data_IF_995250679289
#
_entry.id   IF_995250679289
#
_cell.length_a   1.000
_cell.length_b   1.000
_cell.length_c   1.000
_cell.angle_alpha   90.00
_cell.angle_beta   90.00
_cell.angle_gamma   90.00
#
_symmetry.space_group_name_H-M   'P 1'
#
loop_
_entity.id
_entity.type
_entity.pdbx_description
1 polymer ?
#
# COMPACT_ATOMS: atom_id res chain seq x y z
N UNK A 1 5.20 -37.15 30.90
CA UNK A 1 6.49 -36.13 30.00
C UNK A 1 6.95 -36.68 29.24
N UNK A 2 6.81 -36.87 27.77
CA UNK A 2 7.22 -36.94 26.47
C UNK A 2 7.99 -35.98 25.94
N UNK A 3 9.54 -35.30 26.20
CA UNK A 3 10.19 -34.63 25.93
C UNK A 3 10.64 -34.76 23.95
N UNK A 4 9.54 -35.03 23.39
CA UNK A 4 9.83 -34.65 22.20
C UNK A 4 10.46 -33.21 21.56
N UNK A 5 11.90 -33.34 21.99
CA UNK A 5 13.05 -32.58 21.88
C UNK A 5 13.22 -32.40 20.27
N UNK A 6 12.23 -32.01 19.37
CA UNK A 6 12.61 -32.06 17.95
C UNK A 6 13.62 -30.79 18.11
N UNK A 7 15.25 -30.98 18.40
CA UNK A 7 16.60 -30.23 18.11
C UNK A 7 16.30 -29.62 16.25
N UNK A 8 16.03 -28.39 16.05
CA UNK A 8 15.90 -28.20 14.52
C UNK A 8 17.19 -28.66 14.32
N UNK A 9 17.45 -28.68 13.47
CA UNK A 9 19.09 -29.45 12.65
C UNK A 9 19.23 -27.65 12.90
N UNK A 10 20.62 -27.92 12.91
CA UNK A 10 21.28 -26.61 12.77
C UNK A 10 21.69 -25.80 11.42
N UNK A 11 21.36 -26.98 10.56
CA UNK A 11 22.12 -26.64 9.00
C UNK A 11 20.31 -25.88 8.69
N UNK A 12 19.44 -26.09 9.05
CA UNK A 12 18.22 -25.71 8.77
C UNK A 12 17.91 -24.47 9.14
N UNK A 13 18.37 -24.00 10.53
CA UNK A 13 18.41 -22.77 11.55
C UNK A 13 19.25 -21.90 10.86
N UNK A 14 20.43 -22.35 9.96
CA UNK A 14 21.65 -21.02 9.41
C UNK A 14 20.86 -20.68 8.24
N UNK A 15 20.09 -21.63 7.26
CA UNK A 15 19.31 -21.43 6.18
C UNK A 15 18.47 -20.34 6.16
N UNK A 16 17.88 -20.42 7.61
CA UNK A 16 16.59 -19.57 7.63
C UNK A 16 16.93 -18.20 7.86
N UNK A 17 18.02 -17.99 8.90
CA UNK A 17 18.71 -17.17 9.26
C UNK A 17 19.90 -16.13 7.50
N UNK A 18 20.14 -17.03 6.96
CA UNK A 18 20.81 -16.52 6.04
C UNK A 18 19.87 -16.07 5.25
N UNK A 19 18.94 -16.47 4.95
CA UNK A 19 17.79 -15.44 3.96
C UNK A 19 17.03 -14.71 4.59
N UNK A 20 16.95 -14.79 5.89
CA UNK A 20 16.53 -13.18 6.50
C UNK A 20 17.73 -12.34 6.75
N UNK A 21 18.85 -12.86 6.45
CA UNK A 21 20.22 -11.66 6.65
C UNK A 21 19.72 -11.13 5.08
N UNK A 22 19.86 -11.60 4.23
CA UNK A 22 19.71 -11.15 2.78
C UNK A 22 18.64 -10.94 2.20
N UNK A 23 17.34 -11.19 2.60
CA UNK A 23 16.34 -9.79 3.19
C UNK A 23 15.82 -8.68 3.31
N UNK A 24 16.70 -8.17 4.07
CA UNK A 24 16.98 -7.08 5.45
C UNK A 24 18.27 -6.45 4.74
N UNK A 25 19.11 -7.33 3.80
CA UNK A 25 20.50 -6.60 2.72
C UNK A 25 19.89 -6.28 1.89
N UNK A 26 19.22 -6.53 1.22
CA UNK A 26 18.06 -6.39 0.02
C UNK A 26 17.47 -4.86 0.19
N UNK A 27 16.72 -5.07 1.75
CA UNK A 27 15.89 -4.03 2.35
C UNK A 27 16.52 -2.77 2.42
N UNK A 28 17.79 -3.19 2.79
CA UNK A 28 18.96 -1.67 3.40
C UNK A 28 19.39 -1.31 1.75
N UNK A 29 19.53 -1.82 0.54
CA UNK A 29 19.89 -1.83 -0.89
C UNK A 29 18.54 -0.91 -1.54
N UNK A 30 17.69 -1.13 -1.38
CA UNK A 30 15.89 -0.98 -1.95
C UNK A 30 15.73 0.48 -0.41
N UNK A 31 15.88 1.05 0.17
CA UNK A 31 15.80 1.85 0.71
C UNK A 31 16.85 3.04 0.64
N UNK A 32 18.31 2.51 0.27
CA UNK A 32 19.44 3.50 -0.16
C UNK A 32 19.25 3.85 -1.63
N UNK A 33 18.81 2.75 -2.63
CA UNK A 33 18.26 3.45 -3.75
C UNK A 33 17.17 4.51 -3.87
N UNK A 34 15.89 4.19 -2.73
CA UNK A 34 15.18 4.99 -2.79
C UNK A 34 15.38 7.14 -2.27
N UNK A 35 16.44 6.67 -1.73
CA UNK A 35 17.19 7.54 -0.96
C UNK A 35 18.60 8.08 -1.91
N UNK A 36 19.30 7.66 -2.45
CA UNK A 36 20.09 8.14 -2.91
C UNK A 36 20.48 7.92 -4.28
N UNK A 37 19.66 7.34 -4.99
CA UNK A 37 19.77 7.08 -6.72
C UNK A 37 18.32 7.63 -7.36
N UNK A 38 17.47 6.98 -6.95
CA UNK A 38 16.17 7.29 -7.64
C UNK A 38 15.47 8.32 -6.58
N UNK A 39 15.93 9.84 -5.55
CA UNK A 39 15.15 10.15 -4.71
C UNK A 39 14.09 10.80 -5.76
N UNK A 40 12.86 10.17 -5.37
CA UNK A 40 11.13 10.94 -5.92
C UNK A 40 10.83 11.87 -5.33
N UNK A 41 11.54 12.88 -3.84
CA UNK A 41 10.77 13.29 -2.99
C UNK A 41 9.69 14.90 -3.67
N UNK A 42 10.70 14.97 -4.55
CA UNK A 42 9.68 16.42 -5.58
C UNK A 42 8.63 16.36 -6.24
N UNK A 43 8.05 14.91 -6.75
CA UNK A 43 6.75 14.42 -6.62
C UNK A 43 6.03 13.85 -5.21
N UNK A 44 6.98 13.25 -4.33
CA UNK A 44 5.98 12.94 -2.89
C UNK A 44 5.59 14.11 -2.01
N UNK A 45 6.44 14.83 -1.76
CA UNK A 45 6.23 16.26 -1.13
C UNK A 45 5.19 17.18 -2.03
N UNK A 46 4.50 17.07 -3.17
CA UNK A 46 3.79 17.71 -3.61
C UNK A 46 2.00 17.20 -3.11
N UNK A 47 1.99 15.70 -2.57
CA UNK A 47 0.85 15.51 -1.62
C UNK A 47 0.57 16.16 -0.41
N UNK A 48 1.27 17.31 0.14
CA UNK A 48 1.37 18.24 1.48
C UNK A 48 1.58 19.64 0.54
N UNK A 49 1.13 19.87 -0.46
CA UNK A 49 1.45 20.85 -0.89
C UNK A 49 -0.29 22.18 -1.04
N UNK A 50 -1.36 21.20 -0.69
CA UNK A 50 -2.31 22.18 -0.33
C UNK A 50 -2.74 21.99 0.77
N UNK A 51 -3.36 23.61 1.70
CA UNK A 51 -4.12 23.67 2.67
C UNK A 51 -4.92 23.85 2.95
N UNK A 52 -5.29 24.11 4.05
CA UNK A 52 -7.50 24.58 4.02
C UNK A 52 -6.98 26.11 4.54
N UNK A 53 -6.46 26.98 3.78
CA UNK A 53 -5.79 28.71 3.67
C UNK A 53 -6.44 29.66 2.93
N UNK A 54 -7.07 28.05 1.88
CA UNK A 54 -7.22 28.62 0.44
C UNK A 54 -9.10 27.98 0.27
N UNK A 55 -9.67 27.86 1.30
CA UNK A 55 -10.82 27.16 1.95
C UNK A 55 -10.60 25.44 1.84
N UNK A 56 -11.73 24.80 1.27
CA UNK A 56 -12.07 23.38 1.66
C UNK A 56 -11.17 22.36 0.98
N UNK A 57 -10.10 22.50 0.54
CA UNK A 57 -9.69 21.65 -0.94
C UNK A 57 -9.20 20.26 -0.72
N UNK A 58 -9.14 19.28 -1.61
CA UNK A 58 -8.50 17.61 -1.68
C UNK A 58 -7.25 17.95 -0.91
N UNK A 59 -7.04 17.06 -0.39
CA UNK A 59 -5.32 16.76 0.52
C UNK A 59 -5.71 18.10 1.55
N UNK A 60 -6.26 18.66 1.66
CA UNK A 60 -6.01 19.96 2.43
C UNK A 60 -6.06 20.01 4.04
N UNK A 61 -5.74 18.60 4.55
CA UNK A 61 -5.68 18.37 6.04
C UNK A 61 -3.81 17.84 5.72
N UNK A 62 -3.38 16.93 4.62
CA UNK A 62 -1.90 16.92 4.27
C UNK A 62 -1.44 18.34 4.38
N UNK A 63 -1.64 19.12 3.83
CA UNK A 63 -0.87 20.51 3.79
C UNK A 63 -0.80 21.33 5.71
N UNK A 64 -2.38 21.24 6.54
CA UNK A 64 -2.28 21.64 7.38
C UNK A 64 -1.43 21.14 8.39
N UNK A 65 -0.80 19.45 8.71
CA UNK A 65 0.00 18.86 9.22
C UNK A 65 1.66 19.62 9.15
N UNK A 66 1.70 20.25 7.65
CA UNK A 66 3.01 20.76 7.34
C UNK A 66 3.13 22.22 8.34
N UNK A 67 1.61 22.52 8.82
CA UNK A 67 1.55 24.03 8.92
C UNK A 67 1.60 24.05 10.74
N UNK A 68 1.67 22.57 11.23
CA UNK A 68 2.65 22.50 12.47
C UNK A 68 4.08 22.63 12.45
N UNK A 69 4.85 23.28 11.61
CA UNK A 69 6.08 23.25 11.32
C UNK A 69 6.26 24.39 10.77
N UNK A 70 5.97 25.55 11.34
CA UNK A 70 6.42 26.96 10.12
C UNK A 70 7.55 27.08 9.76
N UNK A 71 7.42 27.60 8.80
CA UNK A 71 9.06 27.51 8.21
C UNK A 71 9.78 26.76 7.84
N UNK A 72 9.47 25.26 8.07
CA UNK A 72 9.88 24.13 7.66
C UNK A 72 9.30 23.28 6.79
N UNK A 73 8.97 23.93 5.02
CA UNK A 73 7.69 22.91 4.38
C UNK A 73 8.77 21.75 4.00
N UNK A 74 9.76 21.65 3.88
CA UNK A 74 10.76 20.43 3.35
C UNK A 74 10.84 20.08 4.40
N UNK A 75 11.61 20.10 5.14
CA UNK A 75 12.03 19.51 6.59
C UNK A 75 10.58 18.47 7.11
N UNK A 76 9.44 18.94 6.95
CA UNK A 76 8.08 18.80 7.59
C UNK A 76 7.67 17.66 6.47
N UNK A 77 7.82 18.34 5.49
CA UNK A 77 7.53 16.97 3.80
C UNK A 77 7.92 15.89 3.77
N UNK A 78 9.34 16.18 4.11
CA UNK A 78 10.24 15.23 4.11
C UNK A 78 9.84 13.84 5.69
N UNK A 79 9.54 14.83 6.48
CA UNK A 79 9.60 14.07 7.62
C UNK A 79 8.10 13.00 7.22
N UNK A 80 7.40 13.45 7.03
CA UNK A 80 5.85 12.89 6.75
C UNK A 80 5.87 12.14 5.68
N UNK A 81 6.91 12.18 4.27
CA UNK A 81 6.90 11.38 3.82
C UNK A 81 7.36 9.98 4.00
N UNK A 82 9.10 9.95 5.24
CA UNK A 82 9.32 8.87 5.90
C UNK A 82 8.48 8.06 6.92
N UNK A 83 8.06 9.50 7.55
CA UNK A 83 6.51 9.14 8.51
C UNK A 83 5.44 7.68 7.69
N UNK A 84 4.97 8.22 6.64
CA UNK A 84 3.98 7.00 6.11
C UNK A 84 4.68 5.92 5.80
N UNK A 85 5.84 5.81 5.32
CA UNK A 85 6.89 4.71 5.02
C UNK A 85 6.91 3.91 5.91
N UNK A 86 7.46 4.12 7.22
CA UNK A 86 8.04 3.87 8.73
C UNK A 86 6.59 3.03 9.15
N UNK A 87 5.54 3.76 9.60
CA UNK A 87 3.80 3.47 9.95
C UNK A 87 3.54 2.31 9.08
N UNK A 88 3.29 2.10 8.05
CA UNK A 88 2.87 0.93 6.72
C UNK A 88 3.79 0.00 7.06
N UNK A 89 4.99 0.05 7.35
CA UNK A 89 6.41 -1.42 7.49
C UNK A 89 5.94 -1.65 9.06
N UNK A 90 5.70 -0.53 9.96
CA UNK A 90 5.13 -1.22 11.12
C UNK A 90 3.74 -1.81 11.30
N UNK A 91 3.04 -1.75 10.34
CA UNK A 91 1.76 -2.21 10.08
C UNK A 91 1.87 -3.53 9.19
N UNK A 92 2.37 -3.64 8.32
CA UNK A 92 3.41 -5.43 8.02
C UNK A 92 4.04 -6.09 8.61
N UNK A 93 4.68 -5.64 9.59
CA UNK A 93 5.72 -5.90 10.66
C UNK A 93 4.54 -6.59 11.44
N UNK A 94 3.74 -5.57 12.05
CA UNK A 94 2.23 -6.31 12.96
C UNK A 94 1.97 -7.82 12.36
N UNK A 95 1.49 -7.48 11.22
CA UNK A 95 1.11 -8.67 10.32
C UNK A 95 2.14 -10.10 10.43
N UNK A 96 3.23 -9.64 10.63
CA UNK A 96 4.37 -10.66 10.01
C UNK A 96 4.77 -11.19 11.88
N UNK A 97 4.31 -10.50 12.73
CA UNK A 97 4.33 -10.69 14.17
C UNK A 97 2.77 -11.48 14.51
N UNK A 98 2.10 -11.65 14.18
CA UNK A 98 0.69 -12.07 13.82
C UNK A 98 1.06 -13.42 13.44
N UNK A 99 1.31 -13.57 12.17
CA UNK A 99 1.69 -14.83 11.70
C UNK A 99 2.53 -16.01 12.81
N UNK A 100 3.80 -15.23 13.03
CA UNK A 100 4.76 -15.97 13.89
C UNK A 100 4.43 -16.35 15.04
N UNK A 101 3.23 -15.52 15.64
CA UNK A 101 2.86 -15.53 17.22
C UNK A 101 1.75 -16.78 17.37
N UNK A 102 1.24 -16.52 16.49
CA UNK A 102 -0.16 -17.05 16.31
C UNK A 102 -0.82 -18.78 16.88
N UNK A 103 0.81 -19.53 16.69
CA UNK A 103 0.39 -20.59 17.54
C UNK A 103 1.94 -21.68 17.09
N UNK A 104 2.35 -22.58 16.96
CA UNK A 104 3.51 -23.52 16.77
C UNK A 104 4.80 -22.63 15.82
N UNK A 105 5.62 -22.78 16.21
CA UNK A 105 6.38 -22.56 15.52
C UNK A 105 7.13 -23.05 14.02
N UNK A 106 6.64 -23.06 12.76
CA UNK A 106 6.47 -24.11 11.83
C UNK A 106 7.57 -23.05 10.29
N UNK A 107 7.87 -24.15 9.62
CA UNK A 107 8.56 -23.13 8.79
C UNK A 107 7.64 -22.69 7.75
N UNK A 108 6.35 -22.99 7.50
CA UNK A 108 5.18 -22.13 6.70
C UNK A 108 5.30 -20.92 7.34
N UNK A 109 5.26 -20.56 8.80
CA UNK A 109 4.92 -19.36 9.01
C UNK A 109 5.97 -18.70 9.25
N UNK A 110 7.56 -19.29 8.96
CA UNK A 110 8.86 -18.57 8.85
C UNK A 110 8.77 -17.73 6.94
N UNK A 111 8.47 -18.76 6.22
CA UNK A 111 8.65 -18.50 4.93
C UNK A 111 7.74 -17.56 4.67
N UNK A 112 6.15 -17.51 5.30
CA UNK A 112 4.83 -16.26 5.00
C UNK A 112 5.51 -15.01 5.35
N UNK A 113 6.28 -15.18 6.90
CA UNK A 113 6.56 -14.22 7.35
C UNK A 113 7.63 -13.35 6.52
N UNK A 114 8.57 -13.72 6.18
CA UNK A 114 9.59 -13.86 5.22
C UNK A 114 9.49 -12.93 4.11
N UNK A 115 8.36 -13.38 3.32
CA UNK A 115 8.17 -13.21 1.92
C UNK A 115 7.89 -11.39 1.97
N UNK A 116 6.84 -11.56 3.29
CA UNK A 116 5.69 -9.94 3.13
C UNK A 116 6.55 -8.75 3.05
N UNK A 117 7.80 -8.72 3.50
CA UNK A 117 9.04 -7.57 2.94
C UNK A 117 8.98 -7.23 1.32
N UNK A 118 8.96 -8.42 0.94
CA UNK A 118 9.45 -8.65 -0.85
C UNK A 118 7.94 -8.85 -1.84
N UNK A 119 6.90 -8.72 -1.02
CA UNK A 119 5.60 -8.29 -2.01
C UNK A 119 5.24 -7.44 -2.90
N UNK A 120 4.18 -7.84 -3.17
CA UNK A 120 4.33 -6.10 -4.50
C UNK A 120 4.18 -5.11 -3.65
N UNK A 121 3.37 -5.20 -2.75
CA UNK A 121 3.11 -4.11 -1.73
C UNK A 121 4.28 -3.98 -0.38
N UNK A 122 4.97 -4.82 -0.56
CA UNK A 122 6.13 -4.59 0.85
C UNK A 122 7.05 -3.54 0.68
N UNK A 123 8.42 -3.66 0.81
CA UNK A 123 9.12 -2.72 1.43
C UNK A 123 9.23 -1.58 0.05
N UNK A 124 9.53 -2.52 -1.42
CA UNK A 124 9.65 -1.37 -2.65
C UNK A 124 8.64 -0.32 -2.56
N UNK A 125 7.45 -0.87 -2.71
CA UNK A 125 5.98 -0.14 -2.40
C UNK A 125 6.30 0.95 -1.16
N UNK A 126 6.77 0.57 -0.16
CA UNK A 126 6.64 1.91 0.89
C UNK A 126 7.64 3.21 0.21
N UNK A 127 8.93 2.68 0.39
CA UNK A 127 9.98 3.31 -0.27
C UNK A 127 9.71 4.51 -1.66
N UNK A 128 9.66 3.55 -2.50
CA UNK A 128 9.33 4.13 -3.44
C UNK A 128 8.37 4.80 -3.95
N UNK A 129 7.03 4.46 -3.24
CA UNK A 129 5.45 5.31 -3.14
C UNK A 129 5.08 5.49 -1.90
N UNK A 130 5.93 6.29 -1.53
CA UNK A 130 6.02 6.82 -0.33
C UNK A 130 4.95 8.22 -0.31
N UNK A 131 3.65 7.57 -0.37
CA UNK A 131 2.63 8.61 -0.17
C UNK A 131 1.72 8.62 0.79
N UNK A 132 0.75 9.47 1.17
CA UNK A 132 0.13 9.63 2.34
C UNK A 132 -0.97 8.40 2.69
N UNK A 133 -1.52 7.26 1.31
CA UNK A 133 -2.34 5.96 1.16
C UNK A 133 -1.68 4.81 1.65
N UNK A 134 -0.09 5.19 2.40
CA UNK A 134 0.54 4.30 3.00
C UNK A 134 -0.16 4.49 4.49
N UNK A 135 -0.65 5.52 5.03
CA UNK A 135 -1.21 5.53 6.38
C UNK A 135 -2.73 4.39 6.31
N UNK A 136 -3.32 4.78 5.37
CA UNK A 136 -4.57 3.79 5.24
C UNK A 136 -3.83 2.50 5.27
N UNK A 137 -3.52 2.05 4.52
CA UNK A 137 -2.77 0.82 4.70
C UNK A 137 -2.36 0.39 5.43
N UNK A 138 -1.50 0.45 6.49
CA UNK A 138 -1.47 0.59 7.92
C UNK A 138 -2.39 0.79 9.00
N UNK A 139 -3.27 1.16 8.78
CA UNK A 139 -4.59 1.00 9.42
C UNK A 139 -5.05 -0.31 9.23
N UNK A 140 -5.22 -0.54 7.74
CA UNK A 140 -6.30 -1.68 7.55
C UNK A 140 -5.07 -3.12 8.21
N UNK A 141 -4.13 -3.27 7.96
CA UNK A 141 -2.98 -3.88 8.55
C UNK A 141 -3.26 -4.15 9.90
N UNK A 142 -3.40 -2.99 10.86
CA UNK A 142 -3.68 -3.03 12.57
C UNK A 142 -5.10 -3.73 12.54
N UNK A 143 -6.12 -3.12 11.93
CA UNK A 143 -7.45 -2.92 12.19
C UNK A 143 -7.41 -4.79 11.92
N UNK A 144 -7.12 -5.30 11.00
CA UNK A 144 -7.11 -6.94 10.23
C UNK A 144 -6.50 -7.41 11.24
N UNK A 145 -5.42 -7.50 11.61
CA UNK A 145 -4.60 -7.87 12.84
C UNK A 145 -5.21 -8.16 14.47
N UNK A 146 -5.75 -6.76 14.29
CA UNK A 146 -6.72 -6.97 15.28
C UNK A 146 -7.98 -7.66 15.58
N UNK A 147 -8.20 -7.36 14.83
CA UNK A 147 -9.42 -8.55 14.51
C UNK A 147 -9.27 -9.86 14.80
N UNK A 148 -7.91 -10.39 14.08
CA UNK A 148 -7.47 -11.87 14.34
C UNK A 148 -7.39 -11.95 15.56
N UNK A 149 -7.37 -11.31 16.99
CA UNK A 149 -7.29 -11.77 18.11
C UNK A 149 -8.47 -11.60 18.81
N UNK A 150 -9.00 -10.79 18.10
CA UNK A 150 -10.55 -10.33 18.93
C UNK A 150 -11.58 -11.09 19.51
N UNK A 151 -11.97 -11.57 20.56
CA UNK A 151 -13.48 -12.81 21.17
C UNK A 151 -14.48 -11.77 21.66
N UNK A 152 -14.73 -10.63 21.69
CA UNK A 152 -15.69 -10.36 21.96
C UNK A 152 -16.13 -9.24 20.73
N UNK A 153 -17.38 -9.32 21.01
CA UNK A 153 -18.19 -8.42 19.47
C UNK A 153 -18.26 -7.25 20.06
N UNK A 154 -18.47 -6.47 21.39
CA UNK A 154 -18.06 -5.19 21.51
C UNK A 154 -16.91 -4.53 21.29
N UNK A 155 -15.79 -5.40 21.18
CA UNK A 155 -14.32 -5.15 21.24
C UNK A 155 -14.02 -5.18 19.34
N UNK A 156 -14.86 -5.99 19.00
CA UNK A 156 -14.57 -6.30 17.24
C UNK A 156 -15.53 -5.23 16.72
N UNK A 157 -16.33 -4.54 17.10
CA UNK A 157 -17.19 -3.30 16.78
C UNK A 157 -17.07 -2.03 17.21
N UNK A 158 -15.71 -1.99 18.50
CA UNK A 158 -14.80 -0.85 18.87
C UNK A 158 -14.10 -0.51 17.91
N UNK A 159 -13.31 -1.65 17.12
CA UNK A 159 -12.37 -1.62 16.35
C UNK A 159 -12.72 -1.33 14.96
N UNK A 160 -13.99 -1.82 14.49
CA UNK A 160 -14.59 -0.85 13.37
C UNK A 160 -15.02 -0.05 13.55
N UNK A 161 -15.26 0.70 14.31
CA UNK A 161 -15.97 2.41 14.62
C UNK A 161 -14.22 3.21 14.28
N UNK A 162 -13.35 2.68 15.59
CA UNK A 162 -11.68 3.12 15.64
C UNK A 162 -11.50 3.24 13.69
N UNK A 163 -11.53 2.50 13.15
CA UNK A 163 -11.18 2.19 11.90
C UNK A 163 -11.63 2.68 10.69
N UNK A 164 -13.19 2.91 11.12
CA UNK A 164 -13.71 3.93 10.21
C UNK A 164 -13.53 5.57 10.23
N UNK A 165 -13.44 6.07 11.50
CA UNK A 165 -12.95 7.40 11.64
C UNK A 165 -11.54 7.25 11.50
N UNK A 166 -10.61 6.33 11.74
CA UNK A 166 -9.52 6.76 11.07
C UNK A 166 -9.38 7.14 9.89
N UNK A 167 -10.15 6.30 8.76
CA UNK A 167 -9.86 6.41 7.33
C UNK A 167 -10.81 7.12 6.89
N UNK A 168 -11.97 7.76 8.00
CA UNK A 168 -12.46 8.80 7.89
C UNK A 168 -11.27 10.76 7.57
N UNK A 169 -10.26 10.52 8.34
CA UNK A 169 -9.88 11.32 8.76
C UNK A 169 -8.69 11.26 7.88
N UNK A 170 -7.92 10.06 7.25
CA UNK A 170 -7.13 9.89 6.52
C UNK A 170 -7.31 10.62 4.75
N UNK A 171 -8.94 10.19 4.71
CA UNK A 171 -9.74 10.61 3.64
C UNK A 171 -9.36 12.07 3.21
N UNK A 172 -9.30 13.00 4.74
CA UNK A 172 -9.09 14.50 3.92
C UNK A 172 -7.54 14.48 3.97
N UNK A 173 -6.95 13.71 4.50
CA UNK A 173 -4.87 14.07 3.75
C UNK A 173 -4.80 13.50 2.52
N UNK A 174 -5.84 12.45 2.00
CA UNK A 174 -5.81 12.17 0.38
C UNK A 174 -6.86 11.61 0.50
N UNK A 175 -7.85 12.27 -0.54
CA UNK A 175 -8.94 11.98 -1.34
C UNK A 175 -9.49 10.23 -1.24
N UNK A 176 -8.39 9.84 -1.71
CA UNK A 176 -8.73 8.36 -2.30
C UNK A 176 -9.15 7.18 -1.08
N UNK A 177 -8.36 7.56 0.05
CA UNK A 177 -8.20 6.40 0.81
C UNK A 177 -9.35 5.69 1.60
N UNK A 178 -10.08 6.50 1.82
CA UNK A 178 -11.74 5.83 2.15
C UNK A 178 -12.32 4.55 0.64
N UNK A 179 -11.86 4.70 -0.11
CA UNK A 179 -12.16 4.19 -1.28
C UNK A 179 -11.48 2.95 -1.78
N UNK A 180 -10.22 3.34 -1.72
CA UNK A 180 -9.45 2.13 -1.80
C UNK A 180 -8.90 1.12 -0.20
N UNK A 181 -9.02 1.09 0.65
CA UNK A 181 -9.36 0.12 1.88
C UNK A 181 -10.52 -0.63 2.36
N UNK A 182 -11.63 0.02 1.10
CA UNK A 182 -12.75 -0.67 1.54
C UNK A 182 -13.14 -1.99 1.18
N UNK A 183 -12.58 -2.34 0.42
CA UNK A 183 -12.29 -4.23 -0.12
C UNK A 183 -12.21 -4.85 1.13
N UNK A 184 -10.57 -3.92 1.73
CA UNK A 184 -9.58 -4.92 2.61
C UNK A 184 -10.66 -4.91 3.70
N UNK A 185 -11.64 -4.23 4.48
CA UNK A 185 -12.10 -3.85 5.28
C UNK A 185 -12.81 -4.49 5.26
N UNK A 186 -13.89 -4.55 4.24
CA UNK A 186 -14.88 -5.99 4.55
C UNK A 186 -14.63 -7.31 3.99
N UNK A 187 -13.54 -7.50 3.35
CA UNK A 187 -12.64 -8.86 3.74
C UNK A 187 -12.75 -9.42 4.88
N UNK A 188 -11.62 -8.29 5.55
CA UNK A 188 -11.60 -8.56 7.47
C UNK A 188 -12.16 -9.07 7.84
N UNK A 189 -13.29 -7.82 7.99
CA UNK A 189 -15.12 -8.39 9.07
C UNK A 189 -15.30 -9.57 8.47
N UNK A 190 -15.44 -10.07 7.52
CA UNK A 190 -16.24 -11.10 6.75
C UNK A 190 -15.27 -12.52 7.37
N UNK A 191 -13.93 -11.91 7.03
CA UNK A 191 -13.21 -13.77 7.32
C UNK A 191 -12.36 -13.73 8.93
N UNK A 192 -11.67 -12.11 9.42
CA UNK A 192 -11.60 -12.46 10.87
C UNK A 192 -12.05 -11.91 11.91
N UNK A 193 -13.62 -11.76 11.35
CA UNK A 193 -14.46 -10.71 12.15
C UNK A 193 -15.15 -11.65 13.20
N UNK A 194 -14.69 -12.77 13.42
CA UNK A 194 -15.71 -14.14 13.88
C UNK A 194 -16.53 -13.54 15.36
N UNK A 195 -15.90 -13.02 15.93
CA UNK A 195 -16.98 -12.03 17.38
C UNK A 195 -18.24 -11.50 16.71
N UNK A 196 -17.92 -10.75 15.70
CA UNK A 196 -19.54 -9.70 15.65
C UNK A 196 -20.51 -10.58 15.37
N UNK A 197 -20.60 -12.21 15.07
CA UNK A 197 -21.61 -12.97 14.92
C UNK A 197 -22.23 -12.34 13.85
N UNK A 198 -23.05 -12.30 14.43
CA UNK A 198 -24.60 -11.82 13.13
C UNK A 198 -24.45 -10.28 13.15
N UNK A 199 -23.71 -9.41 14.07
CA UNK A 199 -23.52 -8.26 13.33
C UNK A 199 -22.31 -7.82 12.75
N UNK A 200 -21.53 -8.75 11.63
CA UNK A 200 -20.44 -8.50 10.15
C UNK A 200 -21.11 -7.01 9.47
N UNK A 201 -22.27 -7.56 8.94
CA UNK A 201 -22.65 -6.46 8.31
C UNK A 201 -22.76 -4.98 8.64
N UNK A 202 -23.71 -4.95 10.26
CA UNK A 202 -23.16 -3.51 10.52
C UNK A 202 -21.64 -3.27 10.75
N UNK A 203 -21.13 -3.83 11.39
CA UNK A 203 -19.58 -3.74 11.43
C UNK A 203 -18.87 -3.25 10.12
N UNK A 204 -19.23 -3.60 9.15
CA UNK A 204 -18.71 -3.77 8.08
C UNK A 204 -19.30 -2.00 7.27
N UNK A 205 -20.83 -1.87 7.45
CA UNK A 205 -21.18 -0.47 7.73
C UNK A 205 -20.51 0.94 8.17
N UNK A 206 -20.19 0.50 9.12
CA UNK A 206 -19.63 1.39 10.04
C UNK A 206 -17.64 1.33 9.86
N UNK A 207 -17.38 0.59 9.51
CA UNK A 207 -16.10 0.26 9.21
C UNK A 207 -15.94 1.35 7.41
N UNK A 208 -16.87 0.80 6.96
CA UNK A 208 -16.73 1.64 5.24
C UNK A 208 -17.43 2.76 5.28
N UNK A 209 -18.67 2.99 5.80
CA UNK A 209 -19.33 4.22 5.64
C UNK A 209 -18.79 5.52 5.87
N UNK A 210 -17.99 5.85 6.96
CA UNK A 210 -17.72 6.80 7.15
C UNK A 210 -15.88 7.41 6.40
N UNK A 211 -15.37 6.52 5.65
CA UNK A 211 -14.61 6.99 4.70
C UNK A 211 -15.46 7.30 3.29
N UNK A 212 -16.17 6.61 2.77
CA UNK A 212 -16.66 6.88 1.69
C UNK A 212 -17.93 8.32 1.86
N UNK A 213 -18.33 8.39 3.15
CA UNK A 213 -18.66 10.07 3.32
C UNK A 213 -17.69 10.72 3.07
N UNK A 214 -16.93 10.91 3.67
CA UNK A 214 -15.31 12.17 3.43
C UNK A 214 -15.11 11.79 2.10
N UNK A 215 -15.04 10.88 1.31
CA UNK A 215 -14.77 10.83 -0.03
C UNK A 215 -15.77 11.95 -0.86
N UNK A 216 -16.99 11.20 -0.41
CA UNK A 216 -17.99 12.34 -1.02
C UNK A 216 -18.29 13.55 -0.78
N UNK A 217 -17.80 13.94 0.89
CA UNK A 217 -17.57 14.99 1.19
C UNK A 217 -16.94 15.98 -0.05
N UNK A 218 -15.02 15.66 0.56
CA UNK A 218 -14.44 15.79 -0.58
C UNK A 218 -14.59 16.22 -2.15
N UNK A 219 -15.54 15.33 -2.56
CA UNK A 219 -15.67 15.35 -3.89
C UNK A 219 -17.04 16.01 -4.26
N UNK A 220 -17.63 16.46 -3.62
CA UNK A 220 -19.42 17.58 -3.48
C UNK A 220 -18.59 18.79 -2.89
N UNK A 221 -17.82 18.82 -2.33
CA UNK A 221 -17.59 20.22 -1.57
C UNK A 221 -16.45 20.87 -1.72
N UNK A 222 -15.38 20.09 -1.98
CA UNK A 222 -14.17 20.32 -2.68
C UNK A 222 -13.89 21.94 -3.81
N UNK A 223 -13.23 22.81 -3.05
CA UNK A 223 -12.81 23.74 -4.02
C UNK A 223 -12.30 23.63 -5.16
N UNK A 224 -12.70 23.98 -6.31
CA UNK A 224 -11.98 23.96 -7.39
C UNK A 224 -11.87 25.16 -8.27
N UNK A 225 -10.69 25.36 -8.98
CA UNK A 225 -10.21 26.88 -9.15
C UNK A 225 -9.38 27.39 -8.23
N UNK A 226 -8.10 26.86 -7.95
CA UNK A 226 -7.51 27.27 -6.48
C UNK A 226 -6.25 27.19 -7.23
N UNK A 227 -5.56 26.45 -8.17
CA UNK A 227 -4.28 26.76 -8.71
C UNK A 227 -3.43 27.25 -9.05
N UNK A 228 -3.86 28.22 -9.06
CA UNK A 228 -3.19 29.60 -9.29
C UNK A 228 -2.62 30.49 -7.82
N UNK A 229 -3.58 29.96 -6.59
CA UNK A 229 -3.57 30.43 -5.45
C UNK A 229 -2.46 29.50 -4.64
N UNK A 230 -2.36 28.19 -4.71
CA UNK A 230 -2.43 27.24 -4.37
C UNK A 230 -0.22 27.35 -4.86
N UNK A 231 -0.38 27.35 -6.22
CA UNK A 231 0.84 27.76 -6.88
C UNK A 231 1.89 28.93 -6.25
N UNK A 232 1.02 29.97 -5.93
CA UNK A 232 1.55 31.15 -5.54
C UNK A 232 2.10 30.81 -3.21
N UNK A 233 1.61 30.11 -3.03
CA UNK A 233 1.77 29.52 -1.88
C UNK A 233 3.19 28.66 -1.50
N UNK A 234 3.14 27.76 -2.65
CA UNK A 234 4.13 26.85 -2.82
C UNK A 234 5.64 27.32 -2.58
N UNK A 235 6.65 27.00 -1.74
CA UNK A 235 7.90 28.00 -2.17
C UNK A 235 8.68 26.94 -2.93
N UNK A 236 9.76 28.09 -3.40
CA UNK A 236 10.73 27.82 -4.23
C UNK A 236 11.95 27.02 -3.17
N UNK A 237 12.74 25.87 -4.12
CA UNK A 237 14.05 25.31 -3.65
C UNK A 237 14.14 24.32 -4.74
N UNK A 238 15.80 24.54 -5.30
CA UNK A 238 16.06 23.17 -5.91
C UNK A 238 16.18 21.84 -5.37
N UNK A 239 15.43 21.06 -6.12
CA UNK A 239 15.63 19.56 -5.89
C UNK A 239 15.92 18.97 -6.83
N UNK A 240 16.56 17.81 -6.56
CA UNK A 240 16.78 16.44 -7.49
C UNK A 240 15.94 15.66 -8.22
N UNK A 241 15.22 16.05 -9.42
CA UNK A 241 14.23 15.90 -9.85
C UNK A 241 14.95 14.42 -11.46
N UNK A 242 15.34 12.78 -10.90
CA UNK A 242 15.59 11.88 -11.99
C UNK A 242 14.40 11.67 -13.04
N UNK A 243 13.56 12.12 -12.74
CA UNK A 243 12.41 12.25 -14.04
C UNK A 243 12.56 12.88 -14.92
N UNK A 244 13.28 14.34 -14.68
CA UNK A 244 13.79 15.06 -15.94
C UNK A 244 14.95 14.44 -17.09
N UNK A 245 15.46 13.51 -17.15
CA UNK A 245 16.58 12.59 -17.37
C UNK A 245 15.99 11.44 -17.60
N UNK A 246 15.41 10.46 -16.68
CA UNK A 246 15.28 9.07 -16.54
C UNK A 246 13.65 9.09 -17.80
N UNK A 247 14.46 8.73 -18.66
CA UNK A 247 12.80 8.42 -19.62
C UNK A 247 12.85 6.80 -19.92
N UNK A 248 14.01 6.04 -19.89
CA UNK A 248 13.83 4.68 -20.60
C UNK A 248 15.14 4.13 -19.54
N UNK A 249 14.91 2.86 -19.63
CA UNK A 249 16.35 1.74 -18.72
C UNK A 249 17.39 2.08 -18.84
N UNK A 250 17.89 2.37 -20.02
CA UNK A 250 19.35 3.38 -20.97
C UNK A 250 19.73 4.36 -20.22
N UNK A 251 18.92 5.31 -19.72
CA UNK A 251 18.94 6.53 -19.38
C UNK A 251 18.72 6.43 -17.99
N UNK A 252 17.95 4.93 -16.87
CA UNK A 252 18.64 5.31 -15.96
C UNK A 252 19.91 4.64 -15.67
N UNK A 253 20.27 3.69 -16.22
CA UNK A 253 21.56 3.20 -16.52
C UNK A 253 22.44 4.39 -16.70
N UNK A 254 22.75 4.91 -17.25
CA UNK A 254 23.45 6.40 -17.64
C UNK A 254 23.40 7.36 -16.11
N UNK A 255 21.82 7.44 -15.83
CA UNK A 255 22.13 8.04 -14.44
C UNK A 255 22.57 7.71 -13.30
N UNK A 256 22.43 6.16 -13.15
CA UNK A 256 23.29 5.81 -12.27
C UNK A 256 24.89 5.42 -11.65
N UNK A 257 25.33 5.48 -13.48
CA UNK A 257 26.78 5.90 -13.62
C UNK A 257 27.56 7.13 -13.33
N UNK A 258 26.40 8.09 -13.98
CA UNK A 258 27.56 9.59 -14.22
C UNK A 258 26.70 9.99 -12.52
N UNK A 259 26.02 9.83 -11.90
CA UNK A 259 25.72 10.68 -10.47
C UNK A 259 25.00 11.50 -10.23
N UNK A 260 24.98 12.39 -11.82
CA UNK A 260 24.09 13.75 -12.02
C UNK A 260 22.72 13.72 -11.80
N UNK A 261 22.12 13.83 -11.32
CA UNK A 261 20.54 14.01 -10.93
C UNK A 261 20.50 15.57 -11.30
N UNK A 262 19.72 16.21 -12.46
CA UNK A 262 19.09 17.00 -12.57
C UNK A 262 18.41 18.10 -11.58
N UNK A 263 18.74 19.54 -11.14
CA UNK A 263 17.81 19.58 -10.33
C UNK A 263 16.64 20.98 -11.44
N UNK A 264 15.91 20.53 -10.84
CA UNK A 264 14.51 21.51 -10.75
C UNK A 264 14.11 22.02 -9.88
N UNK A 265 13.72 23.35 -9.59
CA UNK A 265 12.72 24.32 -8.77
C UNK A 265 11.36 23.74 -8.46
N UNK A 266 11.28 23.17 -7.18
CA UNK A 266 10.47 22.42 -6.68
C UNK A 266 8.95 23.43 -7.06
N UNK A 267 8.72 24.76 -6.97
CA UNK A 267 7.97 25.15 -7.34
C UNK A 267 7.46 25.31 -8.62
N UNK A 268 8.47 25.37 -10.05
CA UNK A 268 7.98 25.45 -11.05
C UNK A 268 7.63 24.02 -11.65
N UNK A 269 8.26 23.31 -10.65
CA UNK A 269 7.98 21.79 -11.09
C UNK A 269 6.27 21.39 -10.77
N UNK A 270 5.96 21.70 -9.31
CA UNK A 270 4.89 21.63 -8.41
C UNK A 270 3.45 22.27 -9.64
N UNK A 271 4.28 23.34 -9.81
CA UNK A 271 3.00 24.26 -10.57
C UNK A 271 2.33 24.15 -11.67
N UNK A 272 3.72 23.37 -12.71
CA UNK A 272 2.92 22.72 -14.06
C UNK A 272 2.79 21.43 -13.72
N UNK A 273 2.95 21.24 -12.56
CA UNK A 273 2.86 19.12 -12.84
C UNK A 273 1.38 18.69 -12.17
N UNK A 274 1.63 19.67 -10.84
CA UNK A 274 0.33 19.31 -9.44
C UNK A 274 -0.75 20.16 -9.49
N UNK A 275 -0.49 21.50 -9.34
CA UNK A 275 -1.78 22.40 -9.08
C UNK A 275 -2.70 22.45 -10.27
N UNK A 276 -2.41 22.43 -11.61
CA UNK A 276 -3.51 22.33 -12.58
C UNK A 276 -4.30 21.34 -12.28
N UNK A 277 -3.70 20.45 -11.93
CA UNK A 277 -4.90 19.16 -10.85
C UNK A 277 -6.44 19.58 -10.23
N UNK A 278 -6.17 20.50 -9.66
CA UNK A 278 -6.95 21.41 -8.05
C UNK A 278 -7.75 21.87 -9.31
N UNK A 279 -7.72 22.36 -10.40
CA UNK A 279 -8.26 23.21 -11.35
C UNK A 279 -9.52 22.16 -12.03
N UNK A 280 -9.19 21.15 -11.81
CA UNK A 280 -9.93 19.55 -12.67
C UNK A 280 -11.20 19.28 -11.78
N UNK A 281 -12.27 19.02 -12.71
CA UNK A 281 -13.67 18.42 -11.92
C UNK A 281 -12.93 16.98 -12.28
N UNK A 282 -14.09 15.99 -11.81
CA UNK A 282 -14.29 14.66 -12.33
C UNK A 282 -14.21 14.38 -13.66
N UNK A 283 -15.09 14.92 -14.37
CA UNK A 283 -15.06 14.79 -15.99
C UNK A 283 -13.49 14.62 -16.28
N UNK A 284 -13.04 16.05 -16.21
CA UNK A 284 -11.15 16.22 -16.73
C UNK A 284 -10.37 15.21 -16.38
N UNK A 285 -10.76 14.71 -14.67
CA UNK A 285 -9.84 13.95 -14.28
C UNK A 285 -10.09 12.35 -14.70
N UNK A 286 -11.27 12.11 -15.09
CA UNK A 286 -11.75 11.10 -16.27
C UNK A 286 -10.94 11.12 -17.72
N UNK A 287 -10.71 12.27 -18.46
CA UNK A 287 -10.37 12.52 -19.83
C UNK A 287 -8.78 12.52 -19.54
N UNK A 288 -8.36 12.82 -18.57
CA UNK A 288 -6.90 13.05 -17.99
C UNK A 288 -6.53 11.39 -18.39
N UNK A 289 -7.58 10.25 -17.46
CA UNK A 289 -6.94 9.19 -17.92
C UNK A 289 -7.00 8.51 -19.05
N UNK A 290 -8.30 8.90 -19.79
CA UNK A 290 -8.36 8.61 -21.30
C UNK A 290 -7.08 9.09 -21.99
N UNK A 291 -6.55 9.65 -21.51
CA UNK A 291 -5.39 10.41 -22.28
C UNK A 291 -3.99 9.69 -22.93
N UNK A 292 -4.09 8.57 -21.53
CA UNK A 292 -2.85 7.59 -21.59
C UNK A 292 -3.08 6.67 -22.64
N UNK A 293 -4.10 6.39 -23.02
CA UNK A 293 -4.48 5.69 -23.92
C UNK A 293 -4.93 4.43 -23.97
N UNK A 294 -5.88 3.70 -24.32
CA UNK A 294 -5.83 2.24 -24.05
C UNK A 294 -4.94 0.84 -23.96
N UNK A 295 -3.36 1.27 -24.59
CA UNK A 295 -2.77 0.39 -24.79
C UNK A 295 -1.99 -0.07 -23.26
N UNK A 296 -1.59 1.35 -22.52
CA UNK A 296 -0.91 1.68 -21.55
C UNK A 296 -1.98 1.04 -20.11
N UNK A 297 -2.97 1.39 -20.10
CA UNK A 297 -3.81 0.92 -19.28
C UNK A 297 -4.10 -0.11 -19.33
N UNK A 298 -4.26 -1.13 -20.28
CA UNK A 298 -4.38 -2.22 -20.66
C UNK A 298 -3.11 -2.86 -20.09
N UNK A 299 -1.83 -2.72 -20.41
CA UNK A 299 -1.11 -3.35 -20.12
C UNK A 299 -0.50 -3.16 -18.37
N UNK A 300 -0.89 -1.83 -17.78
CA UNK A 300 -0.91 -1.70 -16.60
C UNK A 300 -1.94 -2.92 -15.83
N UNK A 301 -3.43 -2.80 -16.25
CA UNK A 301 -3.85 -3.76 -15.70
C UNK A 301 -3.32 -5.20 -15.47
N UNK A 302 -3.37 -5.99 -16.88
CA UNK A 302 -2.25 -7.21 -16.77
C UNK A 302 -1.10 -7.40 -15.81
N UNK A 303 -0.58 -6.44 -16.30
CA UNK A 303 0.83 -6.47 -15.28
C UNK A 303 0.11 -6.80 -14.19
N UNK A 304 -0.44 -5.56 -13.52
CA UNK A 304 -1.01 -5.85 -12.38
C UNK A 304 -2.15 -6.89 -11.68
N UNK A 305 -2.77 -7.18 -12.36
CA UNK A 305 -3.24 -8.32 -11.75
C UNK A 305 -2.86 -9.91 -12.11
N UNK A 306 -1.50 -10.20 -12.87
CA UNK A 306 -0.85 -10.91 -12.50
C UNK A 306 0.16 -11.09 -11.50
N UNK A 307 0.53 -9.79 -11.01
CA UNK A 307 1.31 -9.49 -9.60
C UNK A 307 0.24 -10.09 -8.58
N UNK A 308 -1.15 -9.65 -8.59
CA UNK A 308 -2.15 -9.75 -7.38
C UNK A 308 -2.59 -11.73 -7.44
N UNK A 309 -2.36 -12.52 -9.03
CA UNK A 309 -2.29 -13.64 -9.05
C UNK A 309 -1.38 -14.55 -8.59
N UNK A 310 0.05 -13.80 -9.06
CA UNK A 310 0.87 -14.96 -8.10
C UNK A 310 1.32 -14.70 -6.78
N UNK A 311 1.14 -13.53 -6.22
CA UNK A 311 1.15 -13.29 -4.58
C UNK A 311 0.23 -14.03 -3.94
N UNK A 312 -1.23 -13.99 -4.67
CA UNK A 312 -1.88 -14.86 -3.77
C UNK A 312 -1.58 -16.45 -4.00
N UNK A 313 -1.45 -16.77 -5.15
CA UNK A 313 -0.79 -18.25 -5.21
C UNK A 313 0.40 -18.75 -4.70
N UNK A 314 1.72 -17.73 -5.03
CA UNK A 314 2.94 -18.24 -3.58
C UNK A 314 2.14 -18.44 -2.59
N UNK A 315 1.66 -17.10 -1.84
CA UNK A 315 1.06 -17.25 -0.67
C UNK A 315 0.34 -18.79 0.04
N UNK A 316 -0.58 -19.02 -1.04
CA UNK A 316 -0.95 -20.08 -0.71
C UNK A 316 0.00 -21.66 -0.24
N UNK A 317 0.32 -21.78 -1.57
CA UNK A 317 1.70 -22.23 -1.70
C UNK A 317 2.56 -22.62 -0.67
N UNK A 318 2.90 -21.50 -0.17
CA UNK A 318 3.78 -21.14 1.04
C UNK A 318 3.15 -21.14 2.22
N UNK A 319 1.96 -20.75 2.49
CA UNK A 319 0.95 -21.07 3.78
C UNK A 319 0.27 -22.67 3.61
N UNK A 320 0.29 -23.31 2.74
CA UNK A 320 -0.33 -24.49 2.60
C UNK A 320 -2.09 -24.55 2.53
N UNK A 321 -2.29 -23.73 2.94
CA UNK A 321 -4.09 -23.55 2.74
C UNK A 321 -4.04 -23.17 1.20
N UNK A 322 -5.06 -23.65 0.52
CA UNK A 322 -5.25 -23.69 -0.61
C UNK A 322 -6.61 -22.16 -0.82
N UNK A 323 -6.22 -21.37 -1.69
CA UNK A 323 -7.11 -20.31 -2.18
C UNK A 323 -8.35 -20.51 -2.08
N UNK A 324 -8.79 -21.52 -2.57
CA UNK A 324 -10.13 -22.00 -2.57
C UNK A 324 -11.00 -21.90 -1.26
N UNK A 325 -10.32 -22.52 0.04
CA UNK A 325 -10.75 -22.09 1.26
C UNK A 325 -10.82 -21.26 1.84
N UNK A 326 -10.51 -20.12 1.50
CA UNK A 326 -10.32 -18.50 1.43
C UNK A 326 -11.57 -18.33 1.11
N UNK A 327 -11.88 -18.22 -0.69
CA UNK A 327 -13.42 -17.81 -1.44
C UNK A 327 -14.59 -18.97 -0.65
N UNK A 328 -14.31 -19.89 -0.58
CA UNK A 328 -15.17 -20.85 0.31
C UNK A 328 -15.66 -19.79 1.45
N UNK A 329 -15.13 -19.67 2.59
CA UNK A 329 -15.02 -18.87 3.16
C UNK A 329 -15.94 -17.16 2.97
N UNK A 330 -15.67 -16.94 1.99
CA UNK A 330 -16.37 -15.81 1.60
C UNK A 330 -18.39 -16.07 0.58
N UNK A 331 -18.16 -17.20 0.51
CA UNK A 331 -19.22 -18.08 0.17
C UNK A 331 -20.91 -17.59 0.79
N UNK A 332 -21.79 -16.70 0.05
CA UNK A 332 -22.95 -16.47 0.60
C UNK A 332 -23.00 -14.71 1.22
N UNK A 333 -21.72 -14.43 1.07
CA UNK A 333 -21.28 -12.72 1.06
C UNK A 333 -20.60 -12.40 0.02
N UNK A 334 -20.31 -12.81 -0.98
CA UNK A 334 -19.93 -12.35 -2.16
C UNK A 334 -20.56 -10.99 -2.55
N UNK A 335 -21.91 -10.54 -2.41
CA UNK A 335 -22.32 -9.19 -2.76
C UNK A 335 -22.06 -8.52 -1.89
N UNK A 336 -21.32 -8.31 -0.65
CA UNK A 336 -20.34 -7.34 0.10
C UNK A 336 -19.52 -7.44 -0.53
N UNK A 337 -18.79 -8.16 -1.14
CA UNK A 337 -17.20 -8.17 -1.27
C UNK A 337 -17.38 -7.45 -2.69
N UNK A 338 -18.05 -7.67 -3.19
CA UNK A 338 -18.45 -6.69 -5.09
C UNK A 338 -18.58 -5.38 -4.52
N UNK A 339 -19.86 -4.94 -3.28
CA UNK A 339 -19.80 -4.03 -3.28
C UNK A 339 -18.42 -2.89 -2.83
N UNK A 340 -17.38 -3.87 -2.19
CA UNK A 340 -16.42 -3.34 -1.59
C UNK A 340 -15.22 -2.97 -2.85
N UNK A 341 -15.61 -3.58 -3.99
CA UNK A 341 -14.65 -3.70 -4.99
C UNK A 341 -15.12 -2.98 -5.96
N UNK A 342 -16.55 -2.68 -5.91
CA UNK A 342 -17.29 -1.54 -6.72
C UNK A 342 -16.27 0.06 -6.15
N UNK A 343 -16.67 -0.09 -4.80
CA UNK A 343 -16.12 1.46 -4.47
C UNK A 343 -15.02 1.71 -4.69
N UNK A 344 -14.23 0.82 -5.33
CA UNK A 344 -12.19 1.32 -5.96
C UNK A 344 -12.70 1.56 -7.25
N UNK A 345 -13.81 1.54 -7.98
CA UNK A 345 -13.46 1.91 -9.48
C UNK A 345 -13.60 3.54 -9.74
N UNK A 346 -13.63 4.03 -8.85
CA UNK A 346 -13.80 5.84 -8.84
C UNK A 346 -12.16 6.34 -9.00
N UNK A 347 -11.23 5.26 -8.00
CA UNK A 347 -10.08 5.79 -8.30
C UNK A 347 -9.63 4.85 -9.47
N UNK A 348 -9.94 4.19 -10.08
CA UNK A 348 -9.44 3.66 -11.68
C UNK A 348 -10.02 4.52 -12.56
N UNK A 349 -11.25 5.16 -12.83
CA UNK A 349 -11.07 6.09 -13.07
C UNK A 349 -11.08 7.70 -13.38
N UNK A 350 -10.67 8.09 -12.24
CA UNK A 350 -9.86 9.14 -11.61
C UNK A 350 -8.21 9.24 -11.84
N UNK A 351 -7.64 8.27 -11.86
CA UNK A 351 -6.08 7.93 -11.51
C UNK A 351 -5.55 6.91 -12.45
N UNK A 352 -4.86 7.53 -13.11
CA UNK A 352 -4.12 6.87 -14.32
C UNK A 352 -3.32 5.74 -13.83
N UNK A 353 -2.35 5.24 -12.69
CA UNK A 353 -1.95 4.36 -11.83
C UNK A 353 -2.40 3.52 -11.51
N UNK A 354 -2.99 2.21 -12.63
CA UNK A 354 -3.41 1.36 -12.73
C UNK A 354 -2.71 0.13 -11.95
N UNK A 355 -1.24 -0.09 -11.98
CA UNK A 355 -0.63 -1.29 -11.44
C UNK A 355 -0.64 -0.74 -10.22
N UNK A 356 -0.48 0.13 -9.72
CA UNK A 356 -0.63 0.62 -8.12
C UNK A 356 -1.60 0.70 -7.45
N UNK A 357 -3.02 0.56 -8.24
CA UNK A 357 -4.40 0.08 -7.81
C UNK A 357 -4.38 -0.98 -7.63
N UNK A 358 -3.94 -2.21 -8.63
CA UNK A 358 -4.21 -3.77 -7.96
C UNK A 358 -3.27 -3.67 -7.40
N UNK A 359 -1.57 -3.17 -7.15
CA UNK A 359 -0.80 -3.40 -6.18
C UNK A 359 -1.45 -3.24 -4.61
N UNK A 360 -2.52 -2.14 -4.49
CA UNK A 360 -3.34 -1.96 -2.82
C UNK A 360 -4.99 -2.73 -3.10
N UNK A 361 -5.24 -3.29 -4.33
CA UNK A 361 -5.74 -4.60 -4.17
C UNK A 361 -5.25 -5.39 -3.70
N UNK A 362 -4.05 -6.20 -4.11
CA UNK A 362 -3.44 -7.26 -3.40
C UNK A 362 -3.11 -6.90 -2.26
N UNK A 363 -2.93 -5.60 -1.65
CA UNK A 363 -3.09 -5.46 -0.59
C UNK A 363 -3.91 -5.91 0.51
N UNK A 364 -4.61 -5.37 -0.08
CA UNK A 364 -6.38 -5.83 0.43
C UNK A 364 -6.84 -7.56 0.39
N UNK A 365 -6.58 -7.36 -0.11
CA UNK A 365 -6.69 -9.11 0.04
C UNK A 365 -5.77 -10.05 0.89
N UNK A 366 -4.26 -9.56 -0.02
CA UNK A 366 -3.25 -10.37 0.97
C UNK A 366 -3.59 -10.48 2.13
N UNK A 367 -3.54 -9.47 2.92
CA UNK A 367 -3.22 -9.27 4.28
C UNK A 367 -4.45 -10.44 4.82
N UNK A 368 -5.50 -9.76 4.73
CA UNK A 368 -6.58 -10.87 5.14
C UNK A 368 -6.26 -12.43 4.78
N UNK A 369 -6.00 -12.71 3.58
CA UNK A 369 -5.25 -14.41 3.51
C UNK A 369 -4.07 -14.77 4.41
N UNK A 370 -3.11 -14.02 4.73
CA UNK A 370 -2.49 -14.11 5.08
C UNK A 370 -2.94 -14.48 7.29
N UNK A 371 -3.44 -13.54 7.07
CA UNK A 371 -3.73 -14.04 8.50
C UNK A 371 -5.00 -14.67 8.97
N UNK A 372 -5.74 -15.14 7.46
CA UNK A 372 -6.86 -16.34 7.41
C UNK A 372 -5.63 -17.19 7.59
N UNK A 373 -4.90 -17.62 6.78
CA UNK A 373 -3.48 -18.60 6.77
C UNK A 373 -3.22 -18.69 8.32
N UNK A 374 -2.79 -17.38 8.76
CA UNK A 374 -2.39 -17.90 10.24
C UNK A 374 -3.06 -18.57 10.92
N UNK A 375 -4.52 -18.86 11.29
CA UNK A 375 -5.15 -19.54 12.04
C UNK A 375 -5.86 -20.68 11.72
N UNK A 376 -4.91 -21.29 10.33
CA UNK A 376 -5.50 -22.11 9.57
C UNK A 376 -4.28 -24.11 10.13
N UNK A 377 -4.59 -24.90 10.58
CA UNK A 377 -4.10 -25.68 10.96
C UNK A 377 -2.76 -26.39 9.67
N UNK A 378 -3.13 -26.10 8.83
CA UNK A 378 -1.94 -26.78 7.34
C UNK A 378 -0.86 -25.42 7.12
N UNK A 379 -0.94 -24.35 7.88
CA UNK A 379 0.38 -23.80 8.74
C UNK A 379 1.30 -23.90 9.41
N UNK A 380 1.00 -24.92 10.09
CA UNK A 380 1.57 -25.51 11.61
C UNK A 380 2.53 -27.04 10.98
N UNK A 381 2.46 -27.07 9.20
CA UNK A 381 2.88 -28.87 8.70
C UNK A 381 4.04 -28.48 8.47
N UNK A 382 4.94 -29.35 8.38
CA UNK A 382 6.10 -29.36 7.70
C UNK A 382 6.34 -28.68 6.11
N UNK A 383 7.10 -27.89 5.32
CA UNK A 383 7.36 -27.59 4.25
C UNK A 383 7.95 -28.67 3.67
N UNK A 384 6.90 -29.42 2.67
CA UNK A 384 8.14 -30.46 1.53
C UNK A 384 9.09 -29.65 0.63
N UNK A 385 9.90 -30.44 0.31
CA UNK A 385 11.23 -29.82 0.10
C UNK A 385 11.01 -28.80 -1.96
N UNK A 386 9.88 -29.33 -2.19
CA UNK A 386 9.41 -28.39 -3.14
C UNK A 386 8.74 -27.41 -2.75
N UNK A 387 7.99 -27.01 -1.73
CA UNK A 387 7.72 -25.57 -1.65
C UNK A 387 8.95 -24.79 -1.21
N UNK A 388 10.18 -25.29 -0.19
CA UNK A 388 11.09 -24.37 0.11
C UNK A 388 12.19 -24.01 -1.19
N UNK A 389 11.87 -24.57 -2.78
CA UNK A 389 12.73 -24.63 -3.92
C UNK A 389 11.59 -23.03 -4.06
N UNK A 390 10.25 -23.26 -4.19
CA UNK A 390 9.74 -22.72 -4.80
C UNK A 390 9.47 -21.10 -3.90
N UNK A 391 10.08 -21.45 -2.37
CA UNK A 391 10.32 -20.26 -1.49
C UNK A 391 11.06 -19.30 -2.16
N UNK A 392 12.55 -19.80 -2.47
CA UNK A 392 13.71 -19.23 -3.09
C UNK A 392 13.25 -18.60 -4.16
N UNK A 393 12.87 -19.52 -5.05
CA UNK A 393 12.48 -18.29 -6.57
C UNK A 393 11.52 -17.64 -6.30
N UNK A 394 10.39 -17.84 -5.20
CA UNK A 394 9.37 -16.51 -5.29
C UNK A 394 10.11 -15.24 -4.50
N UNK A 395 10.79 -15.25 -3.48
CA UNK A 395 11.86 -14.32 -3.19
C UNK A 395 13.09 -13.90 -3.94
N UNK A 396 14.06 -14.64 -4.64
CA UNK A 396 14.10 -14.09 -5.86
C UNK A 396 13.83 -13.22 -7.09
N UNK A 397 12.07 -14.15 -7.58
CA UNK A 397 11.28 -12.91 -8.42
C UNK A 397 10.90 -12.00 -7.95
N UNK A 398 10.05 -12.09 -6.75
CA UNK A 398 9.99 -10.77 -6.25
C UNK A 398 11.15 -9.40 -5.86
N UNK A 399 12.39 -9.85 -5.54
CA UNK A 399 13.45 -9.06 -5.06
C UNK A 399 13.97 -8.47 -6.40
N UNK A 400 13.53 -9.31 -7.49
CA UNK A 400 14.29 -8.79 -9.08
C UNK A 400 13.34 -7.99 -9.30
N UNK A 401 11.98 -8.16 -9.44
CA UNK A 401 10.69 -7.37 -10.01
C UNK A 401 10.28 -6.86 -9.33
N UNK A 402 10.61 -5.49 -8.53
CA UNK A 402 9.77 -4.94 -7.47
C UNK A 402 8.25 -4.15 -8.13
N UNK A 403 7.91 -4.87 -8.31
CA UNK A 403 6.08 -4.04 -8.89
C UNK A 403 5.76 -3.14 -8.24
N UNK A 404 5.80 -3.13 -6.71
CA UNK A 404 5.22 -1.66 -6.20
C UNK A 404 6.34 -0.42 -6.41
N UNK A 405 7.46 -0.48 -7.32
CA UNK A 405 8.44 0.33 -7.74
C UNK A 405 8.09 0.55 -9.25
N UNK A 406 7.17 0.22 -9.79
CA UNK A 406 6.66 0.26 -11.33
C UNK A 406 5.67 1.20 -11.26
N UNK A 407 6.10 2.57 -12.03
CA UNK A 407 4.91 3.64 -12.55
C UNK A 407 4.01 2.97 -13.49
N UNK A 408 2.84 3.05 -13.36
CA UNK A 408 2.04 2.22 -14.63
C UNK A 408 2.25 2.66 -15.98
N UNK A 409 1.87 2.31 -16.49
CA UNK A 409 2.71 2.03 -18.22
C UNK A 409 2.07 3.28 -19.22
N UNK A 410 2.74 3.87 -19.97
CA UNK A 410 2.26 4.87 -20.38
C UNK A 410 1.47 6.17 -19.25
N UNK A 411 2.41 6.64 -17.88
CA UNK A 411 2.36 7.49 -17.81
C UNK A 411 3.00 8.90 -18.52
N UNK A 412 2.38 10.28 -18.18
CA UNK A 412 3.16 10.89 -18.56
C UNK A 412 4.44 11.19 -18.50
N UNK A 413 5.36 11.35 -19.45
CA UNK A 413 6.75 11.92 -19.08
C UNK A 413 7.06 13.13 -18.90
N UNK A 414 6.96 13.45 -17.24
CA UNK A 414 7.34 14.39 -16.55
C UNK A 414 8.39 14.91 -16.55
N UNK A 415 8.32 15.14 -17.66
CA UNK A 415 10.16 16.31 -18.68
C UNK A 415 9.98 17.77 -18.47
#
# INVERSE_FOLDING_TARGET
MVDLGVKAEPRARNRVVGIGAAIAAWTALVLWCAIKVVPLDVYWMSYYAADYTHGFVRRGLAGELVRLAPNHYFGATLGLRWLSTAIYLCGLAAVAGVVLLGGHRSERRLMVAMVIPLLPFGVPFAAFSARPDLFGGAALALFSSALAFTRSRAVAMGWCAIYGSVIAVLTLIHEAIGLQFALGAVLAIIILGGALGSARRLGALVAVIPGVISTAVVAAFGRHHVASQLCAAVPHHPMPNPFATVTSPETLLRFVLDGRSSQTDYHDWVCRNVTPNYDNGIADAIRSVGHIGALGLTVSLIFGAAAVAVTLWGLGELSGVPLRAFIEALQGRIAWVAAGLLLVLPVFFTGYDWTRWLTIIAFDVAIVFILFCARRPEIEQAAPPKTLRLFAFLVFAFALIPVGAVPGFGGPLMA
#
